data_IF_514050079393
#
_entry.id   IF_514050079393
#
_cell.length_a   1.000
_cell.length_b   1.000
_cell.length_c   1.000
_cell.angle_alpha   90.00
_cell.angle_beta   90.00
_cell.angle_gamma   90.00
#
_symmetry.space_group_name_H-M   'P 1'
#
loop_
_entity.id
_entity.type
_entity.pdbx_description
1 polymer ?
#
# COMPACT_ATOMS: atom_id res chain seq x y z
N UNK A 1 0.22 10.59 24.81
CA UNK A 1 0.06 11.49 24.14
C UNK A 1 0.89 11.02 22.46
N UNK A 2 -0.34 11.35 21.87
CA UNK A 2 -0.58 11.60 20.77
C UNK A 2 0.56 12.86 19.85
N UNK A 3 1.83 12.27 20.21
CA UNK A 3 2.59 13.34 19.28
C UNK A 3 2.24 13.43 17.87
N UNK A 4 1.50 14.60 17.93
CA UNK A 4 0.88 15.33 15.96
C UNK A 4 2.00 16.11 16.13
N UNK A 5 2.37 15.95 14.41
CA UNK A 5 3.09 17.58 14.09
C UNK A 5 2.49 17.34 13.05
N UNK A 6 2.60 18.96 12.39
CA UNK A 6 1.97 19.24 11.50
C UNK A 6 3.30 19.30 10.16
N UNK A 7 2.80 18.76 9.41
CA UNK A 7 3.58 18.52 8.00
C UNK A 7 2.77 18.92 6.95
N UNK A 8 3.73 19.26 5.98
CA UNK A 8 3.73 19.55 4.52
C UNK A 8 4.26 19.15 3.07
N UNK A 9 3.31 18.46 3.08
CA UNK A 9 3.46 17.48 1.47
C UNK A 9 3.25 17.98 0.18
N UNK A 10 4.22 17.69 -0.62
CA UNK A 10 4.21 18.03 -2.27
C UNK A 10 3.40 16.76 -3.09
N UNK A 11 2.30 16.86 -3.47
CA UNK A 11 2.06 15.79 -4.49
C UNK A 11 0.71 16.64 -5.90
N UNK A 12 1.80 16.36 -7.06
CA UNK A 12 1.55 17.20 -8.11
C UNK A 12 1.75 18.17 -8.09
N UNK A 13 2.71 18.84 -7.73
CA UNK A 13 2.79 20.39 -7.79
C UNK A 13 2.51 21.03 -6.88
N UNK A 14 1.24 20.53 -5.85
CA UNK A 14 0.58 20.84 -4.84
C UNK A 14 1.07 20.76 -3.68
N UNK A 15 1.07 21.60 -2.81
CA UNK A 15 1.34 21.83 -1.09
C UNK A 15 0.13 21.58 -0.31
N UNK A 16 0.11 20.17 0.52
CA UNK A 16 -0.93 20.00 1.28
C UNK A 16 -0.58 20.32 2.61
N UNK A 17 -0.61 21.19 3.32
CA UNK A 17 -0.06 21.04 4.98
C UNK A 17 -1.33 19.85 5.71
N UNK A 18 -0.81 19.22 6.23
CA UNK A 18 -1.91 18.06 7.37
C UNK A 18 -0.93 17.59 8.25
N UNK A 19 -1.43 17.51 9.59
CA UNK A 19 -1.61 16.96 11.15
C UNK A 19 -1.83 15.69 10.98
N UNK A 20 -0.63 14.96 11.29
CA UNK A 20 -0.78 13.65 11.37
C UNK A 20 0.22 13.40 12.71
N UNK A 21 0.49 11.82 13.20
CA UNK A 21 0.93 11.30 14.17
C UNK A 21 2.24 11.51 13.68
N UNK A 22 3.52 11.26 14.75
CA UNK A 22 5.12 10.94 14.36
C UNK A 22 5.62 10.09 13.88
N UNK A 23 4.79 9.00 14.05
CA UNK A 23 5.24 7.71 13.82
C UNK A 23 4.37 7.19 12.22
N UNK A 24 4.05 8.06 11.75
CA UNK A 24 3.36 8.15 10.51
C UNK A 24 4.06 8.99 9.11
N UNK A 25 4.98 10.17 9.77
CA UNK A 25 5.78 10.77 9.35
C UNK A 25 6.40 10.08 7.68
N UNK A 26 7.34 9.06 8.21
CA UNK A 26 7.75 8.37 7.16
C UNK A 26 6.95 7.83 5.98
N UNK A 27 5.89 6.97 6.49
CA UNK A 27 4.96 6.24 5.67
C UNK A 27 4.19 7.15 4.97
N UNK A 28 3.66 8.52 5.54
CA UNK A 28 3.21 9.58 4.26
C UNK A 28 3.73 10.09 3.73
N UNK A 29 4.93 10.16 3.88
CA UNK A 29 6.01 10.72 2.94
C UNK A 29 6.40 10.27 1.97
N UNK A 30 6.83 8.75 2.26
CA UNK A 30 7.09 7.66 1.33
C UNK A 30 5.89 7.54 0.26
N UNK A 31 4.42 7.44 0.38
CA UNK A 31 3.53 7.67 0.09
C UNK A 31 3.10 8.47 -1.13
N UNK A 32 3.79 9.66 -0.55
CA UNK A 32 3.44 11.02 -1.31
C UNK A 32 4.44 10.84 -2.40
N UNK A 33 5.64 10.51 -2.12
CA UNK A 33 6.69 9.91 -3.35
C UNK A 33 6.36 9.22 -4.38
N UNK A 34 6.10 7.62 -3.73
CA UNK A 34 5.25 6.85 -4.72
C UNK A 34 3.99 7.09 -5.15
N UNK A 35 3.29 8.33 -5.17
CA UNK A 35 2.19 8.90 -6.09
C UNK A 35 2.91 9.99 -6.83
N UNK A 36 3.99 10.70 -6.58
CA UNK A 36 4.55 11.60 -7.17
C UNK A 36 5.30 10.99 -8.57
N UNK A 37 6.06 9.97 -8.72
CA UNK A 37 6.78 8.62 -9.19
C UNK A 37 5.45 8.39 -10.54
N UNK A 38 4.40 7.51 -9.84
CA UNK A 38 3.50 7.29 -10.76
C UNK A 38 2.85 8.44 -11.48
N UNK A 39 2.68 9.14 -11.53
CA UNK A 39 2.44 10.29 -11.86
C UNK A 39 3.07 10.84 -13.03
N UNK A 40 4.77 10.95 -12.93
CA UNK A 40 5.57 10.98 -13.46
C UNK A 40 6.14 9.57 -15.00
N UNK A 41 5.78 8.86 -14.10
CA UNK A 41 5.31 7.86 -14.96
C UNK A 41 4.13 7.79 -16.26
N UNK A 42 3.22 8.38 -15.87
CA UNK A 42 1.70 8.36 -16.78
C UNK A 42 2.01 9.78 -17.38
N UNK A 43 2.44 10.90 -16.93
CA UNK A 43 2.61 11.72 -18.06
C UNK A 43 3.88 11.56 -19.11
N UNK A 44 4.93 10.61 -18.79
CA UNK A 44 5.94 10.26 -19.98
C UNK A 44 5.12 8.96 -20.79
N UNK A 45 4.24 8.58 -20.38
CA UNK A 45 3.67 7.51 -21.28
C UNK A 45 2.10 8.20 -21.94
N UNK A 46 1.49 9.30 -21.61
CA UNK A 46 0.25 9.56 -22.15
C UNK A 46 0.58 10.99 -22.16
N UNK A 47 1.02 11.35 -22.89
CA UNK A 47 1.14 12.87 -23.39
C UNK A 47 -0.29 13.44 -23.51
N UNK A 48 -0.85 14.55 -22.95
CA UNK A 48 -1.58 15.65 -23.26
C UNK A 48 -2.82 15.37 -22.34
N UNK A 49 -2.74 14.47 -21.70
CA UNK A 49 -3.89 14.39 -20.42
C UNK A 49 -3.85 15.46 -19.53
N UNK A 50 -4.77 15.85 -18.67
CA UNK A 50 -4.62 16.37 -17.16
C UNK A 50 -4.12 16.32 -15.89
N UNK A 51 -3.89 16.81 -14.98
CA UNK A 51 -3.05 16.22 -14.32
C UNK A 51 -3.87 15.58 -12.92
N UNK A 52 -5.13 15.32 -13.28
CA UNK A 52 -6.21 14.91 -12.60
C UNK A 52 -6.30 13.60 -12.76
N UNK A 53 -6.38 13.13 -14.61
CA UNK A 53 -6.67 12.06 -15.24
C UNK A 53 -5.42 11.34 -14.73
N UNK A 54 -4.49 11.50 -14.58
CA UNK A 54 -2.90 10.64 -14.10
C UNK A 54 -3.04 10.21 -12.36
N UNK A 55 -4.16 11.07 -11.68
CA UNK A 55 -4.27 11.38 -10.46
C UNK A 55 -5.00 9.77 -10.71
N UNK A 56 -6.41 10.11 -11.10
CA UNK A 56 -7.54 8.94 -11.28
C UNK A 56 -6.77 7.53 -11.74
N UNK A 57 -5.68 7.62 -12.65
CA UNK A 57 -4.98 6.53 -13.20
C UNK A 57 -4.18 5.82 -11.98
N UNK A 58 -3.42 6.51 -11.01
CA UNK A 58 -2.76 6.46 -10.23
C UNK A 58 -3.84 5.70 -8.76
N UNK A 59 -4.82 5.98 -8.05
CA UNK A 59 -5.55 6.02 -7.38
C UNK A 59 -6.48 4.34 -8.11
N UNK A 60 -6.40 4.31 -9.36
CA UNK A 60 -7.09 3.31 -9.70
C UNK A 60 -6.23 2.38 -10.13
N UNK A 61 -4.71 2.64 -9.75
CA UNK A 61 -3.23 1.26 -9.43
C UNK A 61 -3.37 0.81 -8.32
N UNK A 62 -3.23 1.99 -7.54
CA UNK A 62 -3.11 1.77 -5.96
C UNK A 62 -3.96 1.06 -5.49
N UNK A 63 -5.56 1.12 -5.78
CA UNK A 63 -6.44 0.22 -5.63
C UNK A 63 -6.67 -1.18 -5.90
N UNK A 64 -6.31 -1.48 -6.97
CA UNK A 64 -5.97 -3.00 -7.95
C UNK A 64 -4.75 -3.41 -6.72
N UNK A 65 -4.28 -2.43 -6.70
CA UNK A 65 -2.89 -3.44 -5.98
C UNK A 65 -3.21 -3.81 -4.74
N UNK A 66 -3.83 -2.97 -3.62
CA UNK A 66 -4.38 -3.24 -2.43
C UNK A 66 -5.43 -4.06 -2.24
N UNK A 67 -6.16 -4.47 -3.71
CA UNK A 67 -7.48 -5.70 -3.80
C UNK A 67 -6.35 -6.61 -3.86
N UNK A 68 -5.59 -6.81 -4.78
CA UNK A 68 -4.69 -7.89 -4.93
C UNK A 68 -3.90 -8.17 -3.64
N UNK A 69 -3.19 -7.39 -2.85
CA UNK A 69 -2.93 -8.02 -1.82
C UNK A 69 -3.43 -8.35 -0.60
N UNK A 70 -5.32 -7.69 -0.66
CA UNK A 70 -6.00 -8.41 0.60
C UNK A 70 -6.25 -9.77 0.16
N UNK A 71 -6.65 -9.98 -1.42
CA UNK A 71 -6.68 -11.51 -1.91
C UNK A 71 -5.77 -12.26 -1.58
N UNK A 72 -4.43 -12.13 -1.71
CA UNK A 72 -3.54 -12.79 -1.15
C UNK A 72 -2.79 -13.11 0.27
N UNK A 73 -3.68 -12.33 0.82
CA UNK A 73 -3.42 -12.42 2.48
C UNK A 73 -3.93 -13.44 3.20
N UNK A 74 -5.48 -13.57 3.03
CA UNK A 74 -6.17 -14.63 3.25
C UNK A 74 -5.47 -15.99 2.70
N UNK A 75 -5.22 -16.15 1.41
CA UNK A 75 -4.81 -17.30 0.76
C UNK A 75 -3.35 -17.61 1.57
N UNK A 76 -2.69 -16.87 2.05
CA UNK A 76 -1.32 -17.78 2.72
C UNK A 76 -1.68 -17.84 4.23
N UNK A 77 -2.51 -17.15 4.80
CA UNK A 77 -3.04 -17.35 6.12
C UNK A 77 -3.38 -19.11 5.97
N UNK A 78 -4.59 -19.19 5.10
CA UNK A 78 -4.68 -20.38 5.64
C UNK A 78 -3.91 -21.31 4.56
N UNK A 79 -3.77 -21.38 3.87
CA UNK A 79 -2.30 -22.55 3.75
C UNK A 79 -1.18 -22.67 5.03
N UNK A 80 -0.52 -21.68 5.71
CA UNK A 80 -0.21 -21.70 6.70
C UNK A 80 -0.79 -22.20 7.86
N UNK A 81 -2.36 -22.15 8.29
CA UNK A 81 -3.04 -22.83 9.30
C UNK A 81 -3.06 -24.57 8.54
N UNK A 82 -3.06 -24.27 7.40
CA UNK A 82 -3.23 -26.07 6.70
C UNK A 82 -1.67 -26.55 6.68
N UNK A 83 -0.55 -26.24 6.72
CA UNK A 83 0.21 -26.94 6.36
C UNK A 83 0.43 -27.37 8.80
N UNK A 84 0.19 -26.29 8.88
CA UNK A 84 0.38 -26.59 11.04
C UNK A 84 -1.07 -27.72 11.37
N UNK A 85 -1.88 -27.70 10.84
CA UNK A 85 -2.77 -29.01 10.83
C UNK A 85 -2.22 -30.44 10.18
N UNK A 86 -1.64 -30.43 9.28
CA UNK A 86 -1.24 -31.54 8.62
C UNK A 86 -0.09 -32.14 9.35
N UNK A 87 1.08 -30.89 9.63
CA UNK A 87 2.17 -31.68 10.52
C UNK A 87 1.36 -31.88 12.41
N UNK A 88 0.41 -31.39 12.76
CA UNK A 88 0.09 -32.11 13.80
C UNK A 88 -0.25 -33.30 14.18
N UNK A 89 -1.64 -34.03 12.20
CA UNK A 89 -1.87 -35.33 12.00
C UNK A 89 -0.67 -35.69 12.02
N UNK A 90 0.56 -35.59 11.39
CA UNK A 90 1.57 -36.40 11.19
C UNK A 90 2.02 -37.02 12.62
N UNK A 91 2.36 -35.81 13.06
CA UNK A 91 2.80 -36.18 14.31
C UNK A 91 2.14 -37.29 15.48
N UNK A 92 1.20 -37.50 15.27
CA UNK A 92 -0.06 -38.09 16.18
C UNK A 92 0.11 -39.60 15.21
N UNK A 93 0.22 -39.92 14.13
CA UNK A 93 0.05 -41.29 13.35
C UNK A 93 1.76 -41.52 14.09
N UNK A 94 2.79 -40.86 13.72
CA UNK A 94 4.22 -41.32 14.00
C UNK A 94 4.20 -41.52 15.77
N UNK A 95 3.04 -41.58 16.51
CA UNK A 95 2.72 -41.71 17.75
C UNK A 95 2.31 -43.22 17.70
N UNK A 96 1.54 -43.51 16.92
CA UNK A 96 1.02 -45.36 17.23
C UNK A 96 2.09 -45.74 16.36
#
# INVERSE_FOLDING_TARGET
MEDKINIRITIAERVYPMIIDRDEEEIVRKAARGINELLAKYKRTFSGHDIQDYLVMAALQYSKDNLRHKVGEEDKKFENELISIERQLDAIIEQQ
#
